data_IF_530193485165
#
_entry.id   IF_530193485165
#
_cell.length_a   1.000
_cell.length_b   1.000
_cell.length_c   1.000
_cell.angle_alpha   90.00
_cell.angle_beta   90.00
_cell.angle_gamma   90.00
#
_symmetry.space_group_name_H-M   'P 1'
#
loop_
_entity.id
_entity.type
_entity.pdbx_description
1 polymer ?
#
# COMPACT_ATOMS: atom_id res chain seq x y z
N UNK A 1 26.74 -13.06 -22.49
CA UNK A 1 26.70 -11.55 -22.52
C UNK A 1 25.89 -10.63 -21.14
N UNK A 2 26.69 -10.01 -20.65
CA UNK A 2 26.15 -9.23 -19.74
C UNK A 2 24.70 -8.69 -19.72
N UNK A 3 23.26 -8.39 -19.26
CA UNK A 3 21.86 -7.68 -19.68
C UNK A 3 22.44 -6.67 -19.13
N UNK A 4 22.07 -5.39 -20.10
CA UNK A 4 22.22 -4.17 -19.77
C UNK A 4 21.22 -3.49 -18.61
N UNK A 5 21.34 -3.04 -17.65
CA UNK A 5 20.13 -3.10 -16.23
C UNK A 5 19.44 -1.65 -16.61
N UNK A 6 17.85 -1.81 -16.62
CA UNK A 6 17.47 -0.55 -17.45
C UNK A 6 17.31 0.27 -15.79
N UNK A 7 17.49 1.33 -15.66
CA UNK A 7 17.39 2.18 -14.25
C UNK A 7 16.17 3.00 -14.29
N UNK A 8 15.15 2.07 -13.43
CA UNK A 8 13.78 2.86 -13.60
C UNK A 8 13.44 3.72 -12.68
N UNK A 9 13.50 5.16 -13.21
CA UNK A 9 13.79 6.32 -12.59
C UNK A 9 12.10 6.35 -11.86
N UNK A 10 12.05 6.21 -10.47
CA UNK A 10 10.73 6.48 -10.17
C UNK A 10 10.68 8.01 -9.76
N UNK A 11 9.49 8.58 -10.77
CA UNK A 11 8.74 9.74 -10.41
C UNK A 11 8.35 10.01 -9.28
N UNK A 12 8.98 10.58 -8.04
CA UNK A 12 7.71 10.11 -7.04
C UNK A 12 7.38 11.80 -7.01
N UNK A 13 6.06 12.10 -6.53
CA UNK A 13 5.82 13.74 -6.28
C UNK A 13 5.83 13.86 -5.09
N UNK A 14 6.33 15.37 -5.26
CA UNK A 14 6.65 16.28 -4.41
C UNK A 14 5.86 16.62 -3.15
N UNK A 15 4.62 15.46 -2.82
CA UNK A 15 3.64 15.82 -1.82
C UNK A 15 4.16 14.80 -0.93
N UNK A 16 4.45 13.33 -1.75
CA UNK A 16 4.52 12.33 -1.23
C UNK A 16 5.86 11.72 -1.01
N UNK A 17 6.15 11.76 -0.01
CA UNK A 17 8.08 11.19 0.05
C UNK A 17 7.97 9.82 0.57
N UNK A 18 8.05 8.86 -0.22
CA UNK A 18 8.97 7.75 -0.55
C UNK A 18 9.99 7.34 0.44
N UNK A 19 10.67 7.66 1.75
CA UNK A 19 11.46 7.22 2.30
C UNK A 19 11.91 5.72 2.17
N UNK A 20 11.34 4.41 2.56
CA UNK A 20 11.53 3.20 2.59
C UNK A 20 10.45 2.40 1.63
N UNK A 21 9.42 2.65 1.91
CA UNK A 21 7.81 1.98 1.75
C UNK A 21 6.73 2.96 1.46
N UNK A 22 5.92 2.65 1.21
CA UNK A 22 5.01 2.93 1.20
C UNK A 22 3.87 2.97 2.24
N UNK A 23 3.51 4.15 3.02
CA UNK A 23 2.59 3.86 4.20
C UNK A 23 1.24 3.33 4.36
N UNK A 24 0.71 3.10 3.08
CA UNK A 24 -0.10 2.19 3.04
C UNK A 24 -0.10 0.79 3.27
N UNK A 25 1.47 0.54 3.63
CA UNK A 25 2.12 -0.71 3.73
C UNK A 25 2.03 -0.75 5.53
N UNK A 26 2.06 -0.01 5.91
CA UNK A 26 2.48 0.37 7.32
C UNK A 26 1.02 0.21 7.97
N UNK A 27 0.42 1.21 7.49
CA UNK A 27 -1.08 1.35 7.93
C UNK A 27 -1.92 -0.55 7.90
N UNK A 28 -1.78 -1.18 6.51
CA UNK A 28 -2.38 -2.12 6.54
C UNK A 28 -1.87 -3.14 7.17
N UNK A 29 -0.74 -3.45 7.51
CA UNK A 29 0.27 -4.08 8.95
C UNK A 29 -0.41 -3.78 9.74
N UNK A 30 -0.67 -2.57 10.64
CA UNK A 30 -1.39 -2.69 11.62
C UNK A 30 -3.31 -3.26 11.29
N UNK A 31 -3.40 -2.68 10.55
CA UNK A 31 -4.83 -3.00 10.35
C UNK A 31 -5.27 -4.43 10.54
N UNK A 32 -3.66 -5.47 9.79
CA UNK A 32 -3.96 -7.06 9.72
C UNK A 32 -3.56 -7.51 11.09
N UNK A 33 -2.39 -6.99 12.02
CA UNK A 33 -2.49 -7.20 13.13
C UNK A 33 -3.54 -7.18 14.01
N UNK A 34 -4.15 -6.05 13.99
CA UNK A 34 -5.26 -5.98 14.32
C UNK A 34 -6.67 -6.90 14.43
N UNK A 35 -6.43 -7.23 12.93
CA UNK A 35 -8.04 -7.95 13.20
C UNK A 35 -7.53 -9.69 13.61
N UNK A 36 -5.94 -9.72 13.61
CA UNK A 36 -5.72 -11.02 14.36
C UNK A 36 -6.18 -12.70 13.04
N UNK A 37 -6.49 -12.15 11.68
CA UNK A 37 -6.57 -12.91 10.49
C UNK A 37 -4.99 -13.20 10.39
N UNK A 38 -5.25 -14.55 9.80
CA UNK A 38 -3.77 -15.62 9.34
C UNK A 38 -3.20 -14.90 7.97
N UNK A 39 -2.19 -14.91 7.68
CA UNK A 39 -2.06 -14.68 6.06
C UNK A 39 -2.83 -15.99 4.97
N UNK A 40 -3.13 -17.08 5.57
CA UNK A 40 -3.59 -17.91 4.77
C UNK A 40 -5.16 -17.32 4.87
N UNK A 41 -6.07 -17.00 5.68
CA UNK A 41 -7.28 -16.52 5.80
C UNK A 41 -7.53 -15.57 4.95
N UNK A 42 -6.25 -14.63 5.01
CA UNK A 42 -6.06 -13.67 3.96
C UNK A 42 -5.78 -13.43 2.25
N UNK A 43 -5.13 -14.89 2.18
CA UNK A 43 -4.71 -15.10 0.88
C UNK A 43 -6.03 -15.51 0.26
N UNK A 44 -7.21 -16.82 1.00
CA UNK A 44 -8.23 -17.38 0.52
C UNK A 44 -9.31 -16.54 0.16
N UNK A 45 -9.32 -15.15 0.79
CA UNK A 45 -10.57 -14.16 0.86
C UNK A 45 -10.21 -13.04 -0.12
N UNK A 46 -8.78 -12.70 -0.56
CA UNK A 46 -8.57 -11.43 -1.13
C UNK A 46 -8.05 -12.23 -2.36
N UNK A 47 -7.45 -13.15 -2.13
CA UNK A 47 -6.79 -14.07 -3.89
C UNK A 47 -5.03 -13.12 -3.79
N UNK A 48 -5.05 -12.65 -2.85
CA UNK A 48 -3.19 -12.23 -2.61
C UNK A 48 -2.70 -12.97 -2.07
N UNK A 49 -1.43 -13.56 -2.78
CA UNK A 49 -0.49 -14.74 -1.78
C UNK A 49 -0.06 -14.14 -0.75
N UNK A 50 0.22 -15.36 0.25
CA UNK A 50 0.50 -15.32 1.29
C UNK A 50 2.39 -14.80 1.17
N UNK A 51 2.90 -15.30 0.26
CA UNK A 51 4.06 -14.72 -0.31
C UNK A 51 4.32 -13.09 -1.04
N UNK A 52 3.16 -12.75 -1.40
CA UNK A 52 3.25 -11.14 -1.93
C UNK A 52 2.94 -10.63 -0.35
N UNK A 53 1.67 -10.75 0.85
CA UNK A 53 1.92 -10.40 2.15
C UNK A 53 3.35 -9.98 2.73
N UNK A 54 4.16 -11.64 2.78
CA UNK A 54 5.28 -11.16 3.47
C UNK A 54 6.12 -10.03 2.88
N UNK A 55 6.32 -10.11 1.41
CA UNK A 55 7.17 -9.13 0.52
C UNK A 55 6.69 -8.01 0.97
N UNK A 56 5.22 -7.61 1.10
CA UNK A 56 5.22 -6.35 1.49
C UNK A 56 5.62 -5.65 3.15
N UNK A 57 5.29 -6.98 4.19
CA UNK A 57 5.35 -6.70 5.59
C UNK A 57 6.80 -6.70 5.65
N UNK A 58 7.78 -7.42 5.07
CA UNK A 58 8.99 -8.05 5.54
C UNK A 58 10.18 -7.69 4.45
N UNK A 59 9.18 -7.61 3.23
CA UNK A 59 10.43 -7.74 2.42
C UNK A 59 11.03 -6.66 1.54
N UNK A 60 11.41 -6.69 0.61
CA UNK A 60 11.60 -4.87 -0.42
C UNK A 60 10.53 -4.60 -0.90
N UNK A 61 9.41 -5.12 -1.26
CA UNK A 61 8.42 -4.10 -2.12
C UNK A 61 8.28 -2.84 -0.98
N UNK A 62 8.35 -2.06 -2.10
CA UNK A 62 8.42 -0.78 -1.53
C UNK A 62 6.75 -0.38 -1.72
N UNK A 63 6.05 -0.59 -3.33
CA UNK A 63 4.83 0.14 -3.56
C UNK A 63 4.04 -1.20 -3.87
N UNK A 64 2.94 -1.57 -3.71
CA UNK A 64 2.23 -2.47 -3.65
C UNK A 64 1.33 -2.12 -4.65
N UNK A 65 0.52 -2.48 -5.38
CA UNK A 65 -1.09 -2.11 -6.51
C UNK A 65 -1.91 -1.89 -5.30
N UNK A 66 -2.60 -0.37 -6.17
CA UNK A 66 -3.65 0.16 -4.57
C UNK A 66 -4.87 -1.18 -4.69
N UNK A 67 -5.05 -1.97 -6.12
CA UNK A 67 -6.35 -2.78 -6.54
C UNK A 67 -6.24 -3.91 -5.06
N UNK A 68 -4.89 -4.68 -4.93
CA UNK A 68 -4.08 -5.52 -4.08
C UNK A 68 -4.14 -5.35 -2.75
N UNK A 69 -3.88 -3.94 -2.46
CA UNK A 69 -4.23 -3.30 -0.77
C UNK A 69 -5.67 -3.29 -0.24
N UNK A 70 -6.72 -2.97 -1.38
CA UNK A 70 -7.81 -2.66 -1.42
C UNK A 70 -8.90 -4.00 -1.14
N UNK A 71 -8.06 -4.69 -1.78
CA UNK A 71 -8.69 -6.40 -1.72
C UNK A 71 -8.57 -6.74 -0.11
N UNK A 72 -6.85 -7.04 0.02
CA UNK A 72 -6.95 -7.07 1.54
C UNK A 72 -7.40 -6.53 2.48
N UNK A 73 -7.43 -5.17 2.57
CA UNK A 73 -8.22 -4.34 3.35
C UNK A 73 -9.76 -5.14 3.78
N UNK A 74 -10.56 -4.64 2.59
CA UNK A 74 -11.59 -5.14 2.37
C UNK A 74 -11.87 -6.82 3.18
N UNK A 75 -11.03 -7.60 2.88
CA UNK A 75 -11.09 -8.79 3.57
C UNK A 75 -11.42 -8.88 5.02
N UNK A 76 -10.19 -7.95 5.55
CA UNK A 76 -10.16 -7.66 7.15
C UNK A 76 -10.84 -6.40 7.73
N UNK A 77 -12.21 -5.88 7.06
CA UNK A 77 -13.10 -5.10 7.83
C UNK A 77 -12.50 -3.73 7.63
N UNK A 78 -11.82 -3.36 6.75
CA UNK A 78 -11.75 -2.08 6.20
C UNK A 78 -11.84 -1.24 4.86
N UNK A 79 -12.49 -0.22 4.79
CA UNK A 79 -12.57 0.34 3.59
C UNK A 79 -11.38 1.56 3.11
N UNK A 80 -10.70 1.48 2.03
CA UNK A 80 -9.46 2.76 1.69
C UNK A 80 -10.48 3.71 1.12
N UNK A 81 -10.85 4.86 1.89
CA UNK A 81 -11.66 5.42 1.11
C UNK A 81 -10.72 6.94 1.41
N UNK A 82 -11.38 7.94 -0.07
CA UNK A 82 -10.51 9.34 -0.06
C UNK A 82 -11.70 10.32 1.04
N UNK A 83 -11.04 10.37 2.06
CA UNK A 83 -11.65 11.20 3.52
C UNK A 83 -11.18 12.67 2.45
N UNK A 84 -12.55 13.45 2.66
CA UNK A 84 -12.10 15.41 2.68
C UNK A 84 -11.12 15.97 3.58
N UNK A 85 -9.97 15.91 3.48
CA UNK A 85 -9.02 16.79 4.54
C UNK A 85 -9.94 18.64 4.30
N UNK A 86 -9.39 18.81 5.25
CA UNK A 86 -9.33 20.15 5.65
C UNK A 86 -8.64 20.89 4.41
N UNK A 87 -9.54 22.00 3.92
CA UNK A 87 -8.98 22.54 2.04
C UNK A 87 -8.01 23.64 2.56
N UNK A 88 -6.71 22.91 2.16
CA UNK A 88 -5.60 23.33 2.57
C UNK A 88 -4.72 24.80 1.32
N UNK A 89 -6.18 24.69 0.69
CA UNK A 89 -6.38 25.89 -0.67
C UNK A 89 -7.00 26.67 -0.51
N UNK A 90 -6.31 28.35 0.13
CA UNK A 90 -7.00 28.86 0.07
C UNK A 90 -8.04 29.48 -1.59
N UNK A 91 -9.31 29.51 -0.73
CA UNK A 91 -9.68 29.75 -2.29
C UNK A 91 -9.92 31.42 -2.43
N UNK A 92 -9.16 31.76 -2.76
CA UNK A 92 -9.05 33.45 -3.37
C UNK A 92 -10.78 33.66 -3.97
N UNK A 93 -11.18 33.69 -2.73
CA UNK A 93 -12.70 34.18 -3.79
C UNK A 93 -11.77 35.78 -3.69
N UNK A 94 -12.25 36.03 -5.04
CA UNK A 94 -12.16 37.88 -5.57
C UNK A 94 -13.46 38.46 -5.85
#
# INVERSE_FOLDING_TARGET
MPRKNKIRTIRVYKSYNFRDKDPVIDQLRTAVADSGASYEDIQADSGVTTQTLKAWFHGGTRRPQFCTVQAVARVIGYDLQMVRASPKVKLLTG
#
